data_IF_856220729279
#
_entry.id   IF_856220729279
#
_cell.length_a   1.000
_cell.length_b   1.000
_cell.length_c   1.000
_cell.angle_alpha   90.00
_cell.angle_beta   90.00
_cell.angle_gamma   90.00
#
_symmetry.space_group_name_H-M   'P 1'
#
loop_
_entity.id
_entity.type
_entity.pdbx_description
1 polymer ?
#
# COMPACT_ATOMS: atom_id res chain seq x y z
N UNK A 1 -26.34 27.79 2.25
CA UNK A 1 -25.06 27.16 1.46
C UNK A 1 -25.57 25.93 1.02
N UNK A 2 -25.03 25.47 -0.17
CA UNK A 2 -25.21 23.94 -0.29
C UNK A 2 -24.21 22.61 0.02
N UNK A 3 -25.02 21.88 1.30
CA UNK A 3 -24.71 21.06 2.01
C UNK A 3 -24.40 19.93 1.03
N UNK A 4 -22.20 20.39 0.98
CA UNK A 4 -22.26 18.66 0.30
C UNK A 4 -21.98 17.68 1.11
N UNK A 5 -22.84 16.76 0.84
CA UNK A 5 -23.17 15.57 1.52
C UNK A 5 -22.69 14.77 0.71
N UNK A 6 -21.35 14.30 1.11
CA UNK A 6 -20.43 13.50 1.41
C UNK A 6 -21.41 11.84 1.60
N UNK A 7 -21.16 11.04 0.73
CA UNK A 7 -21.25 9.54 0.91
C UNK A 7 -20.28 8.89 1.53
N UNK A 8 -20.10 8.93 2.60
CA UNK A 8 -19.88 8.35 4.22
C UNK A 8 -18.96 6.94 4.06
N UNK A 9 -20.02 6.24 3.44
CA UNK A 9 -20.53 5.12 2.59
C UNK A 9 -19.31 4.37 1.81
N UNK A 10 -19.08 5.55 0.47
CA UNK A 10 -18.46 5.57 -0.51
C UNK A 10 -17.45 5.55 0.09
N UNK A 11 -16.78 6.66 0.45
CA UNK A 11 -15.37 7.05 1.13
C UNK A 11 -14.79 6.04 1.80
N UNK A 12 -15.69 5.21 2.41
CA UNK A 12 -15.13 4.09 3.83
C UNK A 12 -14.84 2.75 2.85
N UNK A 13 -15.46 2.77 1.83
CA UNK A 13 -15.39 1.45 0.81
C UNK A 13 -14.28 1.90 0.08
N UNK A 14 -13.74 3.12 -0.60
CA UNK A 14 -12.44 3.31 -1.07
C UNK A 14 -11.18 3.23 0.10
N UNK A 15 -11.50 3.57 0.99
CA UNK A 15 -10.57 3.12 2.09
C UNK A 15 -10.24 1.89 2.64
N UNK A 16 -11.15 1.09 1.99
CA UNK A 16 -11.01 -0.60 2.26
C UNK A 16 -10.04 -1.08 0.83
N UNK A 17 -10.71 -0.29 -0.33
CA UNK A 17 -10.23 -0.44 -1.33
C UNK A 17 -8.56 -0.35 -1.15
N UNK A 18 -7.79 1.06 -0.71
CA UNK A 18 -6.49 0.91 -0.87
C UNK A 18 -6.08 0.15 0.14
N UNK A 19 -6.26 -0.54 1.28
CA UNK A 19 -5.98 -1.73 1.87
C UNK A 19 -5.64 -2.88 1.44
N UNK A 20 -6.65 -2.95 1.08
CA UNK A 20 -6.53 -4.27 0.09
C UNK A 20 -5.74 -4.20 -0.69
N UNK A 21 -5.24 -2.98 -1.96
CA UNK A 21 -4.22 -2.94 -2.57
C UNK A 21 -2.70 -3.14 -2.17
N UNK A 22 -2.89 -2.24 -0.43
CA UNK A 22 -1.59 -2.28 0.19
C UNK A 22 -1.24 -3.68 0.56
N UNK A 23 -2.01 -4.71 0.81
CA UNK A 23 -1.77 -5.76 1.62
C UNK A 23 -1.80 -6.99 -0.04
N UNK A 24 -2.03 -6.31 -0.99
CA UNK A 24 -1.77 -7.28 -2.27
C UNK A 24 -0.54 -7.09 -2.65
N UNK A 25 0.07 -5.86 -2.82
CA UNK A 25 1.31 -5.76 -2.83
C UNK A 25 2.65 -5.92 -1.82
N UNK A 26 2.26 -5.86 -0.89
CA UNK A 26 2.72 -6.55 0.19
C UNK A 26 3.00 -7.70 0.01
N UNK A 27 1.99 -8.67 -0.52
CA UNK A 27 1.99 -9.96 -0.48
C UNK A 27 3.11 -10.10 -1.89
N UNK A 28 2.99 -9.54 -2.79
CA UNK A 28 4.08 -9.92 -4.20
C UNK A 28 4.84 -8.96 -3.63
N UNK A 29 5.40 -8.30 -3.13
CA UNK A 29 6.72 -8.21 -3.07
C UNK A 29 7.15 -8.98 -1.88
N UNK A 30 6.81 -9.55 -1.05
CA UNK A 30 7.42 -10.92 0.06
C UNK A 30 7.14 -12.37 -1.27
N UNK A 31 6.45 -12.40 -2.17
CA UNK A 31 6.68 -13.50 -3.29
C UNK A 31 7.84 -13.20 -3.70
N UNK A 32 7.98 -12.02 -4.41
CA UNK A 32 9.68 -11.79 -5.29
C UNK A 32 11.15 -12.13 -4.74
N UNK A 33 10.47 -11.42 -3.23
CA UNK A 33 12.27 -11.34 -2.31
C UNK A 33 12.38 -13.09 -2.10
N UNK A 34 11.26 -13.77 -2.10
CA UNK A 34 11.60 -14.94 -1.94
C UNK A 34 11.96 -15.64 -3.11
N UNK A 35 11.43 -15.32 -4.77
CA UNK A 35 12.07 -15.45 -5.87
C UNK A 35 13.75 -15.62 -5.68
N UNK A 36 14.05 -13.90 -5.05
CA UNK A 36 15.23 -13.49 -5.44
C UNK A 36 16.09 -14.15 -4.83
N UNK A 37 16.17 -14.19 -3.33
CA UNK A 37 16.97 -15.42 -2.46
C UNK A 37 16.79 -16.63 -2.86
N UNK A 38 15.99 -17.28 -3.83
CA UNK A 38 16.14 -18.61 -4.42
C UNK A 38 16.95 -18.84 -5.48
N UNK A 39 17.65 -17.49 -6.34
CA UNK A 39 17.73 -17.36 -7.35
C UNK A 39 19.45 -16.46 -7.18
N UNK A 40 19.61 -16.09 -5.81
CA UNK A 40 21.20 -15.89 -5.08
C UNK A 40 21.52 -16.72 -4.58
N UNK A 41 21.42 -18.10 -4.71
CA UNK A 41 21.92 -19.26 -3.94
C UNK A 41 22.28 -20.19 -5.13
N UNK A 42 21.85 -19.84 -6.55
CA UNK A 42 22.43 -20.44 -7.55
C UNK A 42 23.41 -19.51 -8.62
N UNK A 43 22.73 -17.77 -8.67
CA UNK A 43 23.77 -17.13 -8.96
C UNK A 43 25.52 -16.32 -8.22
N UNK A 44 26.67 -17.22 -8.76
CA UNK A 44 27.70 -16.67 -8.66
C UNK A 44 28.25 -15.75 -9.52
N UNK A 45 29.14 -14.47 -8.73
CA UNK A 45 30.30 -13.46 -10.01
C UNK A 45 29.40 -12.55 -9.61
N UNK A 46 30.71 -11.70 -10.52
CA UNK A 46 30.26 -10.43 -10.45
C UNK A 46 28.93 -9.73 -10.91
N UNK A 47 28.18 -10.50 -11.82
CA UNK A 47 26.68 -9.96 -12.53
C UNK A 47 25.92 -9.97 -11.47
N UNK A 48 26.07 -11.42 -10.75
CA UNK A 48 24.58 -11.31 -10.27
C UNK A 48 25.14 -10.33 -8.57
N UNK A 49 26.01 -10.47 -8.09
CA UNK A 49 25.92 -9.25 -6.77
C UNK A 49 25.37 -7.85 -7.62
N UNK A 50 25.79 -7.13 -8.97
CA UNK A 50 25.06 -6.15 -9.62
C UNK A 50 23.38 -6.37 -9.67
N UNK A 51 22.94 -7.60 -10.21
CA UNK A 51 21.25 -7.81 -10.25
C UNK A 51 20.95 -7.45 -8.88
N UNK A 52 21.61 -8.35 -8.24
CA UNK A 52 20.93 -8.25 -6.67
C UNK A 52 21.07 -7.07 -5.64
N UNK A 53 21.97 -6.46 -6.28
CA UNK A 53 22.22 -4.81 -6.00
C UNK A 53 21.26 -3.67 -6.23
N UNK A 54 20.90 -3.96 -7.34
CA UNK A 54 20.19 -3.41 -8.42
C UNK A 54 18.88 -3.78 -7.88
N UNK A 55 18.42 -4.71 -7.47
CA UNK A 55 16.66 -5.55 -6.54
C UNK A 55 17.07 -4.60 -5.36
N UNK A 56 17.78 -5.18 -4.45
CA UNK A 56 17.86 -4.22 -3.12
C UNK A 56 17.49 -2.78 -3.15
N UNK A 57 18.20 -2.23 -4.31
CA UNK A 57 17.85 -0.19 -4.39
C UNK A 57 16.34 -0.33 -4.82
N UNK A 58 15.33 -1.09 -5.55
CA UNK A 58 14.04 -1.13 -5.48
C UNK A 58 13.34 -1.56 -4.54
N UNK A 59 13.87 -2.22 -3.48
CA UNK A 59 12.96 -2.51 -2.24
C UNK A 59 12.45 -1.46 -1.21
N UNK A 60 13.24 -0.40 -1.51
CA UNK A 60 12.26 1.05 -0.34
C UNK A 60 11.46 1.89 -1.59
N UNK A 61 11.61 2.06 -2.69
CA UNK A 61 9.96 2.68 -3.57
C UNK A 61 8.96 1.50 -3.48
N UNK A 62 9.18 0.20 -3.45
CA UNK A 62 7.90 -0.60 -3.26
C UNK A 62 7.23 -0.53 -1.79
N UNK A 63 8.54 -0.81 -0.64
CA UNK A 63 7.76 -0.44 0.88
C UNK A 63 7.26 1.00 0.97
N UNK A 64 7.36 1.92 0.24
CA UNK A 64 6.83 3.32 0.64
C UNK A 64 5.50 3.45 -0.13
N UNK A 65 5.82 2.52 -1.67
CA UNK A 65 4.12 2.73 -1.96
C UNK A 65 3.00 1.80 -1.08
N UNK A 66 3.62 0.92 -0.25
CA UNK A 66 2.87 0.04 0.46
C UNK A 66 2.10 0.90 1.74
N UNK A 67 3.02 1.59 2.26
CA UNK A 67 3.12 2.01 3.36
C UNK A 67 2.16 3.55 2.89
N UNK A 68 2.40 4.39 1.74
CA UNK A 68 1.43 5.46 1.41
C UNK A 68 -0.10 4.95 1.13
N UNK A 69 -0.13 3.53 0.57
CA UNK A 69 -1.30 2.78 0.39
C UNK A 69 -2.51 2.44 2.00
N UNK A 70 -1.77 1.94 2.90
CA UNK A 70 -1.89 1.70 4.15
C UNK A 70 -2.54 2.99 4.65
N UNK A 71 -1.46 4.20 4.58
CA UNK A 71 -1.74 5.58 5.36
C UNK A 71 -3.31 6.47 4.79
N UNK A 72 -3.11 6.07 3.14
CA UNK A 72 -4.23 6.45 2.48
C UNK A 72 -5.54 5.86 3.08
N UNK A 73 -5.65 4.47 3.05
CA UNK A 73 -6.37 3.85 3.17
C UNK A 73 -7.32 3.99 4.83
N UNK A 74 -6.53 4.18 5.94
CA UNK A 74 -6.63 5.04 7.16
C UNK A 74 -7.25 6.02 7.39
N UNK A 75 -6.38 7.17 6.11
CA UNK A 75 -7.16 8.58 6.37
C UNK A 75 -8.61 8.79 5.59
N UNK A 76 -8.82 8.06 4.52
CA UNK A 76 -9.95 8.30 4.13
C UNK A 76 -11.39 7.46 5.31
N UNK A 77 -11.04 6.15 5.72
CA UNK A 77 -11.89 5.63 6.57
C UNK A 77 -12.11 6.83 7.70
N UNK A 78 -10.95 7.35 8.47
CA UNK A 78 -10.94 8.61 9.48
C UNK A 78 -11.76 9.81 8.67
N UNK A 79 -11.56 10.00 8.00
CA UNK A 79 -12.32 11.02 7.02
C UNK A 79 -14.01 10.64 6.99
N UNK A 80 -14.18 9.56 6.43
CA UNK A 80 -15.88 8.65 6.88
C UNK A 80 -16.65 9.10 8.16
N UNK A 81 -15.17 8.88 9.28
CA UNK A 81 -16.13 8.84 10.73
C UNK A 81 -16.45 10.16 11.25
N UNK A 82 -15.17 10.98 10.21
CA UNK A 82 -15.53 12.69 10.86
C UNK A 82 -16.31 12.97 10.17
N UNK A 83 -17.11 12.79 9.23
CA UNK A 83 -18.00 12.91 8.47
C UNK A 83 -19.44 12.79 9.01
N UNK A 84 -19.35 11.51 9.28
CA UNK A 84 -20.69 10.98 9.67
C UNK A 84 -21.31 11.05 11.40
N UNK A 85 -20.33 11.30 11.99
CA UNK A 85 -20.18 12.15 13.22
C UNK A 85 -20.90 13.72 13.31
N UNK A 86 -20.56 14.27 12.31
CA UNK A 86 -20.78 16.02 12.18
C UNK A 86 -22.09 16.00 11.55
N UNK A 87 -22.55 15.45 10.54
CA UNK A 87 -23.97 14.57 10.04
C UNK A 87 -25.00 14.42 11.20
N UNK A 88 -24.59 13.37 12.11
CA UNK A 88 -25.58 13.30 13.10
C UNK A 88 -25.47 14.07 14.32
N UNK A 89 -24.61 14.94 14.55
CA UNK A 89 -24.90 16.24 15.47
C UNK A 89 -25.71 17.29 15.18
N UNK A 90 -26.50 17.03 13.52
CA UNK A 90 -27.07 18.06 13.23
C UNK A 90 -28.58 17.72 12.69
#
# INVERSE_FOLDING_TARGET
MTRITIDTAQVTQVGVQFQAKSNELAALHQQAKSLMNSLQGQFMGNRANRIFGDWESMQPSLLNAIETLEIAGNLLKKAAADFAATDGAA
#
